data_IF_798988476398
#
_entry.id   IF_798988476398
#
_cell.length_a   1.000
_cell.length_b   1.000
_cell.length_c   1.000
_cell.angle_alpha   90.00
_cell.angle_beta   90.00
_cell.angle_gamma   90.00
#
_symmetry.space_group_name_H-M   'P 1'
#
loop_
_entity.id
_entity.type
_entity.pdbx_description
1 polymer ?
#
# COMPACT_ATOMS: atom_id res chain seq x y z
N UNK A 1 31.92 5.59 -10.28
CA UNK A 1 30.99 4.92 -10.41
C UNK A 1 31.09 3.87 -9.93
N UNK A 2 30.33 3.14 -10.70
CA UNK A 2 30.26 2.60 -10.17
C UNK A 2 29.87 1.75 -10.33
N UNK A 3 28.94 1.91 -9.98
CA UNK A 3 28.37 0.66 -9.31
C UNK A 3 28.14 -0.50 -9.41
N UNK A 4 28.91 -0.83 -8.83
CA UNK A 4 28.86 -2.14 -9.17
C UNK A 4 27.60 -2.62 -8.43
N UNK A 5 26.50 -2.34 -8.45
CA UNK A 5 25.43 -3.37 -7.59
C UNK A 5 24.89 -4.43 -8.73
N UNK A 6 25.66 -4.46 -9.69
CA UNK A 6 24.56 -4.98 -10.67
C UNK A 6 23.64 -6.14 -10.78
N UNK A 7 25.35 -6.87 -9.99
CA UNK A 7 25.05 -8.16 -9.94
C UNK A 7 24.17 -9.07 -8.78
N UNK A 8 23.61 -7.31 -8.02
CA UNK A 8 22.84 -8.07 -6.63
C UNK A 8 21.21 -7.78 -7.30
N UNK A 9 21.11 -7.08 -8.52
CA UNK A 9 19.26 -6.79 -8.60
C UNK A 9 19.19 -5.24 -7.89
N UNK A 10 17.70 -4.94 -7.63
CA UNK A 10 17.58 -3.74 -7.59
C UNK A 10 18.04 -3.52 -6.14
N UNK A 11 18.65 -2.35 -5.49
CA UNK A 11 18.94 -1.79 -4.37
C UNK A 11 17.31 -1.69 -3.90
N UNK A 12 17.41 -1.60 -2.24
CA UNK A 12 16.22 -1.40 -1.76
C UNK A 12 15.84 -0.09 -1.85
N UNK A 13 14.52 0.52 -1.63
CA UNK A 13 14.10 1.60 -1.63
C UNK A 13 13.28 1.85 -0.63
N UNK A 14 13.69 2.61 0.58
CA UNK A 14 13.02 3.31 1.23
C UNK A 14 11.53 4.07 1.14
N UNK A 15 10.45 3.18 1.63
CA UNK A 15 9.12 4.18 1.61
C UNK A 15 8.71 4.64 2.48
N UNK A 16 8.39 5.87 2.88
CA UNK A 16 8.16 6.50 4.14
C UNK A 16 6.43 6.52 4.24
N UNK A 17 5.88 5.94 4.79
CA UNK A 17 4.47 6.23 5.46
C UNK A 17 4.00 6.41 6.66
N UNK A 18 3.91 7.59 6.08
CA UNK A 18 3.45 8.59 7.65
C UNK A 18 1.77 8.68 7.83
N UNK A 19 1.08 8.62 7.17
CA UNK A 19 -0.12 8.78 7.11
C UNK A 19 -0.55 7.59 6.21
N UNK A 20 -0.70 6.29 6.51
CA UNK A 20 -1.02 4.98 5.65
C UNK A 20 -2.67 5.00 6.31
N UNK A 21 -3.48 4.62 5.10
CA UNK A 21 -4.65 4.41 5.18
C UNK A 21 -5.46 2.88 4.52
N UNK A 22 -6.31 2.72 5.19
CA UNK A 22 -7.18 1.75 4.67
C UNK A 22 -8.22 2.60 3.65
N UNK A 23 -8.47 2.03 2.70
CA UNK A 23 -8.82 2.14 1.54
C UNK A 23 -9.77 1.18 1.41
N UNK A 24 -11.30 2.04 1.43
CA UNK A 24 -12.52 0.69 0.87
C UNK A 24 -13.02 1.52 -0.70
N UNK A 25 -12.87 0.73 -1.81
CA UNK A 25 -13.43 0.92 -2.90
C UNK A 25 -14.64 0.43 -3.64
N UNK A 26 -15.80 1.17 -3.56
CA UNK A 26 -16.78 0.30 -3.71
C UNK A 26 -17.22 0.37 -5.26
N UNK A 27 -17.60 -0.23 -5.80
CA UNK A 27 -18.08 -0.23 -6.99
C UNK A 27 -20.36 -0.20 -6.93
N UNK A 28 -20.72 0.30 -7.96
CA UNK A 28 -21.89 0.57 -8.20
C UNK A 28 -22.68 0.26 -9.83
N UNK A 29 -23.15 0.31 -10.16
CA UNK A 29 -23.86 0.57 -11.08
C UNK A 29 -24.00 1.88 -11.80
N UNK A 30 -24.64 2.50 -11.21
CA UNK A 30 -24.99 3.95 -11.21
C UNK A 30 -24.38 4.98 -9.50
N UNK A 31 -24.22 6.18 -10.27
CA UNK A 31 -24.05 6.96 -8.65
C UNK A 31 -25.28 7.90 -8.83
N UNK A 32 -25.92 7.99 -8.00
CA UNK A 32 -27.00 9.06 -7.96
C UNK A 32 -26.67 9.98 -6.41
N UNK A 33 -26.61 11.19 -6.57
CA UNK A 33 -25.80 11.71 -5.18
C UNK A 33 -27.63 12.14 -4.89
N UNK A 34 -27.13 12.33 -3.29
CA UNK A 34 -28.75 12.29 -2.68
C UNK A 34 -29.59 11.30 -2.17
N UNK A 35 -29.34 10.02 -2.93
CA UNK A 35 -30.38 9.02 -3.02
C UNK A 35 -29.21 7.93 -2.27
N UNK A 36 -30.06 6.59 -1.81
CA UNK A 36 -29.38 5.28 -1.73
C UNK A 36 -29.29 5.02 -2.89
N UNK A 37 -27.80 4.44 -2.89
CA UNK A 37 -27.16 3.94 -3.60
C UNK A 37 -26.49 2.20 -3.44
N UNK A 38 -26.97 1.18 -3.92
CA UNK A 38 -26.79 0.28 -3.78
C UNK A 38 -24.99 -0.33 -3.97
N UNK A 39 -24.23 -0.60 -3.09
CA UNK A 39 -22.69 -1.05 -3.67
C UNK A 39 -22.87 -2.35 -3.60
N UNK A 40 -22.53 -2.87 -4.87
CA UNK A 40 -22.34 -4.46 -5.49
C UNK A 40 -21.44 -4.83 -5.26
N UNK A 41 -20.28 -4.01 -4.85
CA UNK A 41 -18.67 -4.89 -4.24
C UNK A 41 -18.07 -3.95 -3.46
N UNK A 42 -17.19 -4.22 -2.79
CA UNK A 42 -16.06 -3.70 -1.88
C UNK A 42 -15.11 -4.31 -1.94
N UNK A 43 -14.01 -3.31 -2.12
CA UNK A 43 -12.59 -4.18 -1.73
C UNK A 43 -12.06 -3.16 -1.41
N UNK A 44 -10.95 -3.55 -0.07
CA UNK A 44 -10.66 -3.06 1.11
C UNK A 44 -9.03 -3.26 0.66
N UNK A 45 -8.08 -1.92 1.08
CA UNK A 45 -6.52 -2.46 1.37
C UNK A 45 -6.10 -1.10 1.53
N UNK A 46 -4.91 -1.74 2.30
CA UNK A 46 -3.96 -0.93 2.81
C UNK A 46 -3.85 0.54 1.28
N UNK A 47 -3.77 1.38 2.14
CA UNK A 47 -3.49 3.09 1.43
C UNK A 47 -2.72 3.73 1.64
N UNK A 48 -2.77 5.28 0.99
CA UNK A 48 -1.56 6.25 1.27
C UNK A 48 -0.50 6.23 0.46
N UNK A 49 0.10 7.78 0.69
CA UNK A 49 1.08 7.47 -0.73
C UNK A 49 2.30 6.94 -0.29
N UNK A 50 3.05 6.75 0.97
CA UNK A 50 3.89 6.04 1.07
C UNK A 50 3.46 4.88 0.34
N UNK A 51 2.53 4.01 0.82
CA UNK A 51 2.11 2.54 0.68
C UNK A 51 1.88 1.97 -0.79
N UNK A 52 1.62 3.54 -1.69
CA UNK A 52 1.10 3.32 -2.93
C UNK A 52 2.25 3.06 -3.82
N UNK A 53 3.39 4.22 -3.39
CA UNK A 53 4.57 4.00 -3.92
C UNK A 53 5.19 2.77 -3.66
N UNK A 54 5.46 2.61 -2.09
CA UNK A 54 5.80 0.68 -2.33
C UNK A 54 5.33 -0.42 -3.06
N UNK A 55 3.91 -0.24 -3.70
CA UNK A 55 3.14 -1.62 -4.44
C UNK A 55 3.63 -0.89 -5.79
N UNK A 56 3.69 0.31 -6.18
CA UNK A 56 4.10 0.29 -7.41
C UNK A 56 5.14 -0.04 -8.16
N UNK A 57 6.66 0.29 -6.61
CA UNK A 57 7.71 -0.24 -6.77
C UNK A 57 7.65 -1.90 -6.88
N UNK A 58 6.90 -2.31 -6.37
CA UNK A 58 6.50 -3.68 -6.02
C UNK A 58 6.40 -4.62 -7.28
N UNK A 59 5.18 -3.92 -8.47
CA UNK A 59 4.68 -4.16 -9.54
C UNK A 59 5.71 -3.65 -10.57
N UNK A 60 6.76 -2.92 -10.45
CA UNK A 60 7.78 -2.74 -11.30
C UNK A 60 8.90 -3.43 -11.19
N UNK A 61 8.88 -4.47 -10.03
CA UNK A 61 9.88 -5.44 -10.04
C UNK A 61 11.06 -4.63 -9.06
N UNK A 62 10.72 -3.51 -8.33
CA UNK A 62 11.51 -3.13 -7.43
C UNK A 62 11.87 -4.08 -5.65
N UNK A 63 12.48 -3.52 -5.34
CA UNK A 63 12.48 -4.16 -4.09
C UNK A 63 11.67 -2.64 -2.75
N UNK A 64 11.06 -2.39 -2.29
CA UNK A 64 10.27 -1.28 -1.64
C UNK A 64 10.61 -1.90 0.27
N UNK A 65 10.69 -1.32 0.62
CA UNK A 65 11.00 -1.54 2.09
C UNK A 65 10.13 -0.02 2.69
N UNK A 66 9.09 -0.53 3.98
CA UNK A 66 8.32 0.53 3.62
C UNK A 66 8.86 1.18 5.34
N UNK A 67 8.26 1.95 6.06
CA UNK A 67 8.83 2.40 7.53
C UNK A 67 7.44 3.74 7.62
N UNK A 68 6.74 3.40 8.85
CA UNK A 68 5.42 4.05 8.84
C UNK A 68 5.18 3.89 9.96
N UNK A 69 4.08 4.61 10.40
CA UNK A 69 3.02 4.35 12.21
C UNK A 69 2.00 3.35 11.68
N UNK A 70 1.81 2.23 12.75
CA UNK A 70 0.31 2.28 12.72
C UNK A 70 -0.62 2.86 14.03
N UNK A 71 -1.48 2.08 14.08
CA UNK A 71 -2.30 2.38 15.43
C UNK A 71 -3.71 1.16 15.01
N UNK A 72 -4.19 0.76 16.43
CA UNK A 72 -4.96 0.31 16.25
C UNK A 72 -5.62 -0.64 14.96
N UNK A 73 -6.69 -0.92 15.28
CA UNK A 73 -7.36 -1.82 14.21
C UNK A 73 -7.16 -1.89 12.63
N UNK A 74 -6.87 0.06 12.31
CA UNK A 74 -6.52 0.15 10.89
C UNK A 74 -5.07 -0.35 10.84
N UNK A 75 -4.42 -0.19 11.69
CA UNK A 75 -3.22 -0.50 11.67
C UNK A 75 -2.86 -2.16 11.50
N UNK A 76 -3.30 -2.76 11.78
CA UNK A 76 -3.18 -4.08 12.12
C UNK A 76 -3.95 -4.46 10.85
N UNK A 77 -4.84 -3.81 10.23
CA UNK A 77 -4.86 -4.39 8.69
C UNK A 77 -3.87 -4.07 8.17
N UNK A 78 -3.33 -2.72 7.89
CA UNK A 78 -2.40 -2.26 7.00
C UNK A 78 -1.24 -3.22 7.07
N UNK A 79 -0.65 -3.83 8.58
CA UNK A 79 0.49 -4.25 8.50
C UNK A 79 0.18 -5.59 7.76
N UNK A 80 -1.60 -6.47 7.63
CA UNK A 80 -0.93 -7.84 7.62
C UNK A 80 -1.52 -7.26 6.26
N UNK A 81 -1.51 -6.13 5.40
CA UNK A 81 -1.70 -6.24 3.95
C UNK A 81 -0.63 -6.02 3.43
N UNK A 82 0.36 -5.77 4.09
CA UNK A 82 1.90 -5.45 3.49
C UNK A 82 2.49 -6.46 3.89
N UNK A 83 2.32 -7.34 4.51
CA UNK A 83 2.23 -8.87 4.62
C UNK A 83 2.38 -9.88 3.47
N UNK A 84 0.71 -9.50 3.45
CA UNK A 84 0.20 -10.59 2.23
C UNK A 84 1.02 -10.39 0.72
N UNK A 85 1.18 -9.21 0.43
CA UNK A 85 1.31 -8.64 -0.70
C UNK A 85 3.07 -8.28 -1.15
N UNK A 86 4.08 -9.07 0.12
CA UNK A 86 4.86 -9.30 0.56
C UNK A 86 6.07 -7.98 0.35
N UNK A 87 5.56 -7.02 0.76
CA UNK A 87 6.06 -5.59 1.30
C UNK A 87 6.80 -5.71 2.48
N UNK A 88 8.27 -5.72 2.91
CA UNK A 88 8.72 -5.36 4.12
C UNK A 88 8.58 -4.09 4.47
N UNK A 89 8.04 -4.20 5.81
CA UNK A 89 7.50 -3.00 6.52
C UNK A 89 7.85 -3.28 7.96
N UNK A 90 8.29 -2.23 8.57
CA UNK A 90 8.84 -1.94 9.72
C UNK A 90 8.02 -1.24 10.45
N UNK A 91 6.67 -1.04 11.73
CA UNK A 91 6.48 0.24 12.10
C UNK A 91 6.59 0.93 13.40
N UNK A 92 6.39 1.98 13.34
CA UNK A 92 7.04 3.01 14.83
C UNK A 92 5.65 2.62 15.64
#
# INVERSE_FOLDING_TARGET
MAAPHTSAGPAPILCLAVTPAVQRTQFLTTFQPGEVNRIRRTIITASGKGVNVALALKHLGGQPRLLGFQGGNSGRFIAADMERLGIEARWI
#
